data_IF_521049077051
#
_entry.id   IF_521049077051
#
_cell.length_a   1.000
_cell.length_b   1.000
_cell.length_c   1.000
_cell.angle_alpha   90.00
_cell.angle_beta   90.00
_cell.angle_gamma   90.00
#
_symmetry.space_group_name_H-M   'P 1'
#
loop_
_entity.id
_entity.type
_entity.pdbx_description
1 polymer ?
#
# COMPACT_ATOMS: atom_id res chain seq x y z
N UNK A 1 28.24 36.75 -2.15
CA UNK A 1 28.61 35.55 -3.31
C UNK A 1 27.74 34.13 -2.48
N UNK A 2 26.53 33.86 -2.89
CA UNK A 2 26.19 32.64 -2.35
C UNK A 2 27.02 31.50 -2.92
N UNK A 3 28.00 30.18 -2.17
CA UNK A 3 28.63 29.59 -3.16
C UNK A 3 27.06 28.60 -3.98
N UNK A 4 27.55 28.41 -5.53
CA UNK A 4 26.72 27.44 -6.24
C UNK A 4 27.70 26.22 -5.73
N UNK A 5 27.26 25.80 -4.62
CA UNK A 5 27.34 24.42 -3.93
C UNK A 5 26.96 23.57 -5.32
N UNK A 6 27.41 22.80 -6.12
CA UNK A 6 27.35 21.64 -7.17
C UNK A 6 26.17 20.85 -6.29
N UNK A 7 25.44 20.68 -7.33
CA UNK A 7 24.34 19.58 -7.00
C UNK A 7 23.99 18.25 -6.35
N UNK A 8 25.43 17.94 -7.28
CA UNK A 8 26.09 16.36 -7.10
C UNK A 8 26.56 16.20 -5.45
N UNK A 9 26.89 17.13 -5.13
CA UNK A 9 28.00 17.59 -3.52
C UNK A 9 26.43 17.24 -2.91
N UNK A 10 25.70 17.98 -2.66
CA UNK A 10 23.95 17.60 -2.17
C UNK A 10 23.56 16.56 -1.59
N UNK A 11 23.81 15.75 -2.62
CA UNK A 11 23.09 14.36 -2.78
C UNK A 11 23.70 13.46 -2.17
N UNK A 12 22.54 12.53 -0.87
CA UNK A 12 22.49 11.54 -0.32
C UNK A 12 23.26 10.18 -1.42
N UNK A 13 24.85 9.78 -1.90
CA UNK A 13 24.46 8.86 -2.29
C UNK A 13 24.45 7.77 -1.99
N UNK A 14 24.66 7.46 -0.93
CA UNK A 14 23.86 6.29 -0.17
C UNK A 14 22.34 6.07 -0.42
N UNK A 15 21.38 6.78 -0.04
CA UNK A 15 19.97 6.51 -0.70
C UNK A 15 20.27 6.48 -2.33
N UNK A 16 20.74 6.69 -2.83
CA UNK A 16 21.17 6.40 -4.45
C UNK A 16 21.59 5.28 -4.37
N UNK A 17 22.58 4.98 -4.10
CA UNK A 17 23.10 3.55 -3.91
C UNK A 17 22.35 2.20 -3.60
N UNK A 18 21.80 2.52 -2.63
CA UNK A 18 20.67 1.56 -1.90
C UNK A 18 19.06 1.07 -2.84
N UNK A 19 18.68 2.12 -3.72
CA UNK A 19 17.78 2.22 -4.44
C UNK A 19 19.00 1.79 -5.40
N UNK A 20 19.63 1.85 -6.35
CA UNK A 20 19.64 1.31 -7.60
C UNK A 20 20.25 -0.21 -7.27
N UNK A 21 20.88 -0.56 -6.28
CA UNK A 21 21.00 -2.06 -5.81
C UNK A 21 19.11 -2.84 -5.63
N UNK A 22 18.31 -1.94 -4.81
CA UNK A 22 17.42 -2.91 -4.87
C UNK A 22 16.36 -2.96 -6.07
N UNK A 23 16.22 -1.99 -7.35
CA UNK A 23 16.02 -2.19 -8.49
C UNK A 23 16.72 -2.94 -9.33
N UNK A 24 18.15 -2.88 -8.92
CA UNK A 24 19.05 -4.07 -10.07
C UNK A 24 18.31 -5.78 -9.65
N UNK A 25 18.33 -5.64 -8.46
CA UNK A 25 17.78 -6.90 -7.75
C UNK A 25 16.70 -7.34 -7.94
N UNK A 26 15.25 -6.33 -8.46
CA UNK A 26 14.18 -6.40 -8.75
C UNK A 26 14.38 -7.19 -10.27
N UNK A 27 15.02 -6.25 -11.12
CA UNK A 27 15.26 -6.72 -12.23
C UNK A 27 15.99 -7.83 -12.70
N UNK A 28 16.93 -8.36 -11.57
CA UNK A 28 17.27 -9.69 -12.22
C UNK A 28 16.41 -10.68 -11.41
N UNK A 29 15.38 -10.73 -10.91
CA UNK A 29 14.76 -11.36 -9.95
C UNK A 29 13.33 -11.73 -11.26
N UNK A 30 13.47 -10.40 -12.16
CA UNK A 30 12.16 -10.33 -13.41
C UNK A 30 12.71 -11.29 -14.50
N UNK A 31 14.17 -11.08 -14.70
CA UNK A 31 15.17 -11.51 -15.77
C UNK A 31 15.10 -13.17 -15.23
N UNK A 32 15.16 -13.32 -14.15
CA UNK A 32 15.40 -15.09 -13.54
C UNK A 32 13.48 -15.47 -13.86
N UNK A 33 12.48 -15.32 -13.74
CA UNK A 33 10.95 -16.00 -13.92
C UNK A 33 10.51 -15.81 -15.18
N UNK A 34 11.35 -15.17 -15.92
CA UNK A 34 11.04 -15.69 -17.50
C UNK A 34 11.46 -16.42 -18.16
N UNK A 35 10.48 -17.64 -17.52
CA UNK A 35 11.06 -18.83 -17.85
C UNK A 35 11.02 -19.24 -19.60
N UNK A 36 12.05 -19.34 -20.58
CA UNK A 36 11.83 -19.89 -21.98
C UNK A 36 12.06 -18.93 -22.95
N UNK A 37 12.13 -17.30 -22.90
CA UNK A 37 11.72 -16.35 -23.45
C UNK A 37 13.47 -16.11 -23.69
N UNK A 38 14.43 -17.22 -24.17
CA UNK A 38 16.16 -16.45 -23.96
C UNK A 38 16.22 -16.95 -25.61
N UNK A 39 15.42 -16.53 -26.06
CA UNK A 39 15.93 -16.25 -27.88
C UNK A 39 15.86 -15.38 -28.24
N UNK A 40 16.13 -13.98 -27.01
CA UNK A 40 16.11 -12.52 -27.57
C UNK A 40 17.24 -11.97 -26.32
N UNK A 41 17.64 -10.81 -27.19
CA UNK A 41 18.91 -10.17 -26.89
C UNK A 41 18.02 -9.45 -25.07
N UNK A 42 18.81 -8.96 -24.33
CA UNK A 42 18.32 -8.30 -22.83
C UNK A 42 17.75 -7.27 -23.46
N UNK A 43 18.03 -6.54 -24.53
CA UNK A 43 17.42 -5.43 -25.10
C UNK A 43 15.89 -5.80 -25.21
N UNK A 44 15.18 -6.96 -25.82
CA UNK A 44 14.24 -6.83 -26.55
C UNK A 44 13.14 -6.24 -26.14
N UNK A 45 12.13 -5.62 -26.09
CA UNK A 45 10.57 -4.57 -26.10
C UNK A 45 9.98 -5.57 -26.27
N UNK A 46 9.80 -6.90 -27.21
CA UNK A 46 9.12 -7.61 -26.78
C UNK A 46 8.80 -8.22 -24.99
N UNK A 47 9.57 -8.58 -24.26
CA UNK A 47 9.99 -9.76 -23.38
C UNK A 47 9.57 -8.55 -21.62
N UNK A 48 9.11 -9.26 -20.83
CA UNK A 48 8.94 -8.32 -19.69
C UNK A 48 10.56 -7.69 -19.28
N UNK A 49 11.07 -8.23 -19.14
CA UNK A 49 12.53 -7.59 -18.69
C UNK A 49 12.83 -7.08 -19.84
N UNK A 50 13.22 -6.97 -20.79
CA UNK A 50 13.43 -5.41 -21.90
C UNK A 50 12.76 -4.53 -21.71
N UNK A 51 11.23 -4.63 -21.47
CA UNK A 51 10.07 -3.59 -21.18
C UNK A 51 10.58 -2.67 -19.59
N UNK A 52 11.24 -3.45 -19.05
CA UNK A 52 11.45 -3.50 -17.55
C UNK A 52 12.60 -2.62 -17.49
N UNK A 53 13.80 -2.58 -18.30
CA UNK A 53 14.84 -1.57 -18.45
C UNK A 53 14.73 -0.70 -19.16
N UNK A 54 13.59 -0.76 -20.30
CA UNK A 54 13.02 0.97 -20.61
C UNK A 54 12.22 1.82 -19.39
N UNK A 55 11.59 1.17 -18.79
CA UNK A 55 11.22 2.32 -17.11
C UNK A 55 11.95 2.22 -16.50
N UNK A 56 12.93 1.46 -16.35
CA UNK A 56 14.42 1.44 -15.68
C UNK A 56 15.01 3.19 -16.10
N UNK A 57 15.38 3.07 -17.16
CA UNK A 57 15.99 4.04 -18.04
C UNK A 57 15.20 5.42 -18.15
N UNK A 58 13.97 5.24 -18.36
CA UNK A 58 12.67 6.38 -17.91
C UNK A 58 12.84 6.94 -16.49
N UNK A 59 12.98 6.25 -15.31
CA UNK A 59 12.98 6.08 -14.79
C UNK A 59 14.12 7.55 -13.96
N UNK A 60 15.29 6.85 -14.53
CA UNK A 60 16.95 7.80 -14.09
C UNK A 60 16.85 9.22 -15.20
N UNK A 61 16.12 9.03 -16.65
CA UNK A 61 15.71 10.34 -16.78
C UNK A 61 14.70 11.21 -15.93
N UNK A 62 13.59 11.09 -15.52
CA UNK A 62 12.58 11.23 -14.61
C UNK A 62 13.67 12.15 -13.28
N UNK A 63 14.50 11.35 -12.74
CA UNK A 63 14.85 11.76 -11.41
C UNK A 63 16.16 12.40 -11.71
N UNK A 64 16.62 12.84 -12.79
CA UNK A 64 17.15 14.04 -13.22
C UNK A 64 16.98 15.38 -13.45
N UNK A 65 16.01 15.08 -14.39
CA UNK A 65 14.58 16.20 -14.64
C UNK A 65 13.95 16.74 -13.38
N UNK A 66 13.95 16.17 -12.30
CA UNK A 66 13.44 16.59 -11.23
C UNK A 66 14.31 16.80 -9.96
N UNK A 67 15.58 16.73 -10.19
CA UNK A 67 16.82 17.37 -9.21
C UNK A 67 17.09 18.63 -10.14
N UNK A 68 16.60 19.02 -11.34
CA UNK A 68 17.37 20.13 -12.10
C UNK A 68 16.11 21.09 -11.47
N UNK A 69 15.05 20.46 -11.16
CA UNK A 69 13.96 21.49 -10.39
C UNK A 69 13.88 22.05 -9.26
N UNK A 70 13.78 23.29 -9.19
CA UNK A 70 13.76 23.99 -7.77
C UNK A 70 12.98 23.68 -6.55
N UNK A 71 13.46 22.79 -5.72
CA UNK A 71 12.09 22.37 -4.70
C UNK A 71 11.22 23.66 -4.23
N UNK A 72 11.09 25.06 -4.40
CA UNK A 72 10.32 25.77 -4.14
C UNK A 72 9.41 25.65 -4.90
N UNK A 73 9.44 25.34 -6.38
CA UNK A 73 8.36 25.02 -7.28
C UNK A 73 7.45 24.32 -6.93
N UNK A 74 7.66 23.13 -6.30
CA UNK A 74 6.48 21.71 -5.65
C UNK A 74 5.66 22.17 -4.88
N UNK A 75 6.61 22.75 -3.48
CA UNK A 75 5.39 23.47 -2.73
C UNK A 75 4.79 24.86 -2.83
N UNK A 76 5.50 25.40 -4.36
CA UNK A 76 4.45 26.84 -5.01
C UNK A 76 3.13 26.36 -5.38
N UNK A 77 3.56 24.90 -6.60
CA UNK A 77 2.82 24.76 -7.27
C UNK A 77 1.88 23.29 -6.39
N UNK A 78 1.75 22.86 -5.36
CA UNK A 78 1.55 22.05 -4.89
C UNK A 78 -0.08 21.44 -4.63
N UNK A 79 -0.61 23.05 -4.43
CA UNK A 79 -2.55 22.44 -4.64
C UNK A 79 -3.31 22.64 -6.34
N UNK A 80 -2.28 23.22 -7.05
CA UNK A 80 -2.16 22.78 -8.53
C UNK A 80 -2.13 21.41 -9.03
N UNK A 81 -0.83 21.20 -8.52
CA UNK A 81 -0.66 19.25 -8.74
C UNK A 81 -2.10 18.67 -8.13
N UNK A 82 -1.86 18.80 -6.96
CA UNK A 82 -3.34 18.38 -6.15
C UNK A 82 -4.74 18.42 -6.71
N UNK A 83 -4.96 19.58 -7.45
CA UNK A 83 -6.23 19.58 -8.26
C UNK A 83 -6.08 19.14 -9.50
N UNK A 84 -4.90 19.31 -10.32
CA UNK A 84 -4.95 18.59 -11.62
C UNK A 84 -5.07 17.06 -11.30
N UNK A 85 -4.37 16.09 -10.11
CA UNK A 85 -4.84 14.73 -10.04
C UNK A 85 -5.96 14.44 -9.85
N UNK A 86 -6.73 14.98 -9.02
CA UNK A 86 -8.29 14.80 -8.57
C UNK A 86 -8.87 15.06 -9.68
N UNK A 87 -9.02 15.88 -11.06
CA UNK A 87 -9.30 15.92 -12.28
C UNK A 87 -9.14 14.75 -13.04
N UNK A 88 -7.58 14.28 -12.99
CA UNK A 88 -6.77 13.09 -13.60
C UNK A 88 -8.01 11.47 -13.59
N UNK A 89 -8.00 12.08 -12.16
CA UNK A 89 -8.69 10.10 -11.14
C UNK A 89 -9.97 10.26 -11.44
N UNK A 90 -11.05 11.88 -11.53
CA UNK A 90 -11.97 11.93 -11.94
C UNK A 90 -12.64 11.35 -13.60
N UNK A 91 -11.66 11.84 -14.21
CA UNK A 91 -11.11 11.29 -15.64
C UNK A 91 -11.07 10.10 -16.11
N UNK A 92 -10.52 9.07 -14.94
CA UNK A 92 -9.84 7.43 -14.44
C UNK A 92 -11.73 6.67 -14.88
N UNK A 93 -12.53 7.59 -13.78
CA UNK A 93 -13.55 7.01 -13.31
C UNK A 93 -14.62 7.02 -14.54
N UNK A 94 -14.41 7.68 -16.01
CA UNK A 94 -15.06 7.92 -16.45
C UNK A 94 -14.44 7.55 -18.00
N UNK A 95 -13.56 7.62 -18.18
CA UNK A 95 -12.47 6.99 -19.65
C UNK A 95 -11.60 5.95 -19.29
N UNK A 96 -11.45 5.36 -18.14
CA UNK A 96 -10.57 4.30 -17.53
C UNK A 96 -10.53 3.18 -18.41
N UNK A 97 -9.62 1.87 -18.65
CA UNK A 97 -10.05 1.20 -18.93
C UNK A 97 -9.93 -0.09 -17.74
N UNK A 98 -10.92 -1.51 -17.70
CA UNK A 98 -11.41 -2.23 -16.58
C UNK A 98 -10.23 -3.28 -16.81
N UNK A 99 -9.06 -2.86 -16.20
CA UNK A 99 -8.45 -4.21 -16.25
C UNK A 99 -8.25 -4.87 -14.88
N UNK A 100 -8.44 -6.40 -14.29
CA UNK A 100 -8.64 -7.03 -13.63
C UNK A 100 -9.61 -7.12 -12.56
N UNK A 101 -10.91 -6.27 -13.09
CA UNK A 101 -11.88 -5.71 -12.13
C UNK A 101 -12.05 -4.56 -11.77
N UNK A 102 -10.69 -3.84 -11.87
CA UNK A 102 -10.86 -2.17 -11.45
C UNK A 102 -10.43 -1.48 -12.76
N UNK A 103 -11.39 -0.15 -12.65
CA UNK A 103 -11.04 1.12 -13.52
C UNK A 103 -10.19 2.13 -13.23
N UNK A 104 -8.82 1.31 -13.07
CA UNK A 104 -7.63 2.63 -12.29
C UNK A 104 -6.82 2.78 -13.28
N UNK A 105 -6.80 2.45 -15.03
CA UNK A 105 -5.46 2.65 -15.64
C UNK A 105 -6.36 3.35 -17.48
N UNK A 106 -5.22 4.12 -17.22
CA UNK A 106 -5.41 4.99 -18.99
C UNK A 106 -4.03 4.14 -19.88
N UNK A 107 -4.77 3.43 -20.91
CA UNK A 107 -3.83 2.76 -22.25
C UNK A 107 -3.65 3.61 -22.88
N UNK A 108 -2.65 4.30 -23.44
CA UNK A 108 -2.51 4.64 -24.54
C UNK A 108 -0.97 3.96 -25.45
N UNK A 109 -1.76 3.04 -26.40
CA UNK A 109 -1.13 1.46 -27.11
C UNK A 109 -0.51 0.79 -26.21
N UNK A 110 0.37 0.55 -26.38
CA UNK A 110 1.41 -0.15 -25.36
C UNK A 110 1.46 0.23 -24.29
N UNK A 111 1.54 1.48 -23.88
CA UNK A 111 1.74 2.22 -22.60
C UNK A 111 0.65 1.88 -21.79
N UNK A 112 0.35 1.94 -20.64
CA UNK A 112 -0.32 2.07 -19.69
C UNK A 112 -0.23 3.16 -18.07
N UNK A 113 -0.81 4.06 -17.75
CA UNK A 113 -0.38 5.12 -16.89
C UNK A 113 -1.44 4.90 -15.71
N UNK A 114 -0.88 4.51 -14.41
CA UNK A 114 -2.09 4.72 -13.19
C UNK A 114 -2.02 5.96 -12.63
N UNK A 115 -2.81 6.89 -12.59
CA UNK A 115 -3.43 8.17 -12.15
C UNK A 115 -2.93 8.23 -10.50
N UNK A 116 -3.59 6.95 -9.99
CA UNK A 116 -3.47 6.95 -8.38
C UNK A 116 -1.93 7.08 -8.03
N UNK A 117 -1.02 6.61 -8.70
CA UNK A 117 0.47 6.83 -8.22
C UNK A 117 0.67 8.13 -8.18
N UNK A 118 0.23 8.90 -9.35
CA UNK A 118 0.96 10.42 -9.34
C UNK A 118 0.09 11.43 -8.27
N UNK A 119 -1.06 10.86 -8.41
CA UNK A 119 -1.84 11.63 -7.00
C UNK A 119 -1.45 11.12 -5.75
N UNK A 120 -1.08 10.17 -4.89
CA UNK A 120 -0.30 9.75 -3.82
C UNK A 120 0.82 10.60 -3.70
N UNK A 121 1.80 11.10 -4.87
CA UNK A 121 2.54 12.41 -4.24
C UNK A 121 2.41 13.82 -4.49
N UNK A 122 0.81 13.39 -5.28
CA UNK A 122 0.27 15.40 -4.84
C UNK A 122 -0.02 15.90 -3.88
N UNK A 123 -1.18 14.63 -3.16
CA UNK A 123 -1.40 14.38 -2.04
C UNK A 123 -0.54 15.08 -0.96
N UNK A 124 0.48 14.13 -1.17
CA UNK A 124 1.54 14.21 0.29
C UNK A 124 2.16 15.87 0.00
N UNK A 125 2.54 16.45 -1.21
CA UNK A 125 2.86 18.17 -1.60
C UNK A 125 1.60 18.24 -0.80
N UNK A 126 0.18 18.59 -0.85
CA UNK A 126 -0.73 19.40 -0.45
C UNK A 126 -1.02 19.20 0.94
N UNK A 127 -0.61 17.96 1.39
CA UNK A 127 -0.73 17.91 3.18
C UNK A 127 0.08 18.82 3.28
N UNK A 128 1.21 18.47 3.00
CA UNK A 128 2.56 19.02 3.73
C UNK A 128 2.48 20.55 3.39
N UNK A 129 2.35 21.23 2.39
CA UNK A 129 1.95 22.49 2.01
C UNK A 129 1.00 23.08 2.94
N UNK A 130 0.01 22.35 2.94
CA UNK A 130 -1.42 22.90 4.15
C UNK A 130 -0.97 23.11 5.82
N UNK A 131 0.05 21.70 5.72
CA UNK A 131 0.07 21.74 7.48
C UNK A 131 1.76 23.04 7.90
N UNK A 132 1.78 23.64 6.75
CA UNK A 132 3.16 24.42 6.49
C UNK A 132 2.75 25.99 6.76
N UNK A 133 1.80 26.22 6.75
CA UNK A 133 1.26 27.33 6.43
C UNK A 133 0.81 27.77 8.10
N UNK A 134 0.99 29.38 8.07
CA UNK A 134 1.58 30.10 9.36
C UNK A 134 -0.02 30.10 10.11
N UNK A 135 -0.81 29.81 9.94
CA UNK A 135 -2.49 30.11 10.30
C UNK A 135 -3.07 28.99 11.15
N UNK A 136 -2.33 27.63 10.27
CA UNK A 136 -2.19 26.09 10.69
C UNK A 136 -1.99 25.44 12.36
N UNK A 137 -2.67 25.63 13.26
CA UNK A 137 -2.59 25.02 14.47
C UNK A 137 -3.32 23.53 15.03
N UNK A 138 -2.80 22.57 15.17
CA UNK A 138 -3.52 20.65 15.25
C UNK A 138 -4.48 20.60 16.27
N UNK A 139 -4.02 21.62 17.27
CA UNK A 139 -5.21 22.22 18.61
C UNK A 139 -6.53 22.36 17.99
N UNK A 140 -6.66 23.44 16.76
CA UNK A 140 -7.96 23.60 16.47
C UNK A 140 -9.08 22.56 15.26
N UNK A 141 -9.49 21.99 16.01
CA UNK A 141 -10.39 20.74 15.30
C UNK A 141 -10.45 20.91 13.81
N UNK A 142 -10.88 22.03 13.28
CA UNK A 142 -11.12 22.45 11.57
C UNK A 142 -9.45 21.86 10.81
N UNK A 143 -8.68 22.02 11.72
CA UNK A 143 -7.24 21.98 10.68
C UNK A 143 -6.71 20.55 10.60
N UNK A 144 -7.14 19.75 11.39
CA UNK A 144 -6.78 17.98 11.22
C UNK A 144 -8.29 17.50 9.91
N UNK A 145 -9.28 18.16 10.31
CA UNK A 145 -10.81 17.84 9.27
C UNK A 145 -9.89 18.20 7.94
N UNK A 146 -9.28 19.47 7.73
CA UNK A 146 -9.01 19.96 6.43
C UNK A 146 -7.86 18.56 6.31
N UNK A 147 -6.97 18.62 6.64
CA UNK A 147 -5.90 17.42 6.57
C UNK A 147 -6.14 16.24 6.26
N UNK A 148 -7.03 15.48 7.00
CA UNK A 148 -8.16 14.28 6.65
C UNK A 148 -8.43 14.41 5.34
N UNK A 149 -8.90 15.37 5.21
CA UNK A 149 -10.27 15.51 3.96
C UNK A 149 -9.59 15.70 2.58
N UNK A 150 -8.19 16.38 2.94
CA UNK A 150 -7.05 16.08 1.86
C UNK A 150 -6.55 15.00 1.68
N UNK A 151 -6.09 14.20 2.59
CA UNK A 151 -5.92 12.68 2.06
C UNK A 151 -6.96 11.67 1.88
N UNK A 152 -8.29 11.95 2.29
CA UNK A 152 -9.48 11.17 2.22
C UNK A 152 -10.03 11.50 0.69
N UNK A 153 -10.25 11.81 0.38
CA UNK A 153 -10.65 12.93 -0.52
C UNK A 153 -9.80 11.91 -2.46
N UNK A 154 -8.50 11.53 -2.02
CA UNK A 154 -8.67 11.08 -3.59
C UNK A 154 -8.62 9.75 -3.31
N UNK A 155 -7.98 8.76 -1.73
CA UNK A 155 -8.39 7.97 -1.30
C UNK A 155 -10.08 7.06 -1.68
N UNK A 156 -10.93 8.39 -1.70
CA UNK A 156 -12.47 7.45 -1.93
C UNK A 156 -12.31 7.65 -3.53
N UNK A 157 -12.17 8.62 -4.04
CA UNK A 157 -12.01 8.63 -5.59
C UNK A 157 -11.37 7.27 -6.15
N UNK A 158 -10.45 6.91 -5.77
CA UNK A 158 -9.88 5.41 -6.18
C UNK A 158 -10.20 3.92 -5.71
N UNK A 159 -11.23 4.56 -3.94
CA UNK A 159 -12.00 3.12 -4.20
C UNK A 159 -13.14 3.03 -4.79
N UNK A 160 -13.68 4.25 -5.25
CA UNK A 160 -14.46 3.84 -6.33
C UNK A 160 -14.20 3.55 -7.54
N UNK A 161 -13.06 3.75 -8.21
CA UNK A 161 -12.13 2.98 -9.56
C UNK A 161 -11.99 1.18 -8.77
N UNK A 162 -12.27 0.56 -7.81
CA UNK A 162 -12.39 -0.68 -6.98
C UNK A 162 -10.68 -1.11 -7.42
N UNK A 163 -9.86 0.19 -7.10
CA UNK A 163 -8.51 -0.08 -6.58
C UNK A 163 -8.32 -0.17 -5.01
N UNK A 164 -8.87 -1.04 -4.32
CA UNK A 164 -8.83 -0.99 -2.86
C UNK A 164 -7.48 -0.80 -2.33
N UNK A 165 -6.61 -1.57 -2.89
CA UNK A 165 -5.23 -1.72 -2.78
C UNK A 165 -3.90 -0.19 -2.80
N UNK A 166 -4.31 0.54 -3.47
CA UNK A 166 -4.09 1.52 -3.47
C UNK A 166 -4.70 2.80 -2.97
N UNK A 167 -5.96 2.75 -2.54
CA UNK A 167 -6.91 3.69 -1.67
C UNK A 167 -5.93 3.21 0.08
N UNK A 168 -5.51 2.08 0.36
CA UNK A 168 -5.48 1.71 1.50
C UNK A 168 -3.68 2.11 2.06
N UNK A 169 -3.03 2.40 0.69
CA UNK A 169 -1.78 3.46 1.30
C UNK A 169 -1.97 4.54 2.21
N UNK A 170 -3.21 5.39 1.65
CA UNK A 170 -3.90 6.66 2.01
C UNK A 170 -3.73 6.45 3.99
N UNK A 171 -4.34 5.40 3.94
CA UNK A 171 -3.93 5.51 5.57
C UNK A 171 -2.76 5.42 6.33
N UNK A 172 -1.13 5.51 5.75
CA UNK A 172 -0.11 5.96 6.06
C UNK A 172 -0.19 7.33 6.39
N UNK A 173 -0.90 8.40 6.26
CA UNK A 173 -1.17 9.37 6.36
C UNK A 173 -1.41 10.35 7.42
N UNK A 174 -2.03 8.58 8.36
CA UNK A 174 -2.59 9.23 10.00
C UNK A 174 -0.99 9.13 10.41
N UNK A 175 -0.12 8.78 9.92
CA UNK A 175 1.09 8.21 10.88
C UNK A 175 1.51 9.95 10.83
N UNK A 176 1.58 10.14 9.68
CA UNK A 176 2.24 12.09 8.76
C UNK A 176 1.15 12.60 9.91
N UNK A 177 0.08 12.58 10.28
CA UNK A 177 -0.69 13.90 10.57
C UNK A 177 -0.47 13.46 12.49
N UNK A 178 0.03 12.39 13.22
CA UNK A 178 0.29 11.98 14.04
C UNK A 178 1.53 12.59 14.38
N UNK A 179 2.73 13.24 13.64
CA UNK A 179 4.17 13.34 13.58
C UNK A 179 3.34 14.84 14.18
N UNK A 180 2.75 15.30 13.05
CA UNK A 180 2.75 17.30 13.03
C UNK A 180 1.46 17.02 14.34
N UNK A 181 1.05 16.21 15.70
CA UNK A 181 0.62 16.69 16.92
C UNK A 181 -0.78 16.70 16.75
N UNK A 182 -1.39 15.96 15.55
CA UNK A 182 -2.58 14.99 15.74
C UNK A 182 -2.78 14.36 16.65
N UNK A 183 -3.81 14.26 16.97
CA UNK A 183 -4.35 13.48 18.96
C UNK A 183 -4.27 11.81 18.73
N UNK A 184 -3.24 11.33 19.36
CA UNK A 184 -3.00 9.66 18.79
C UNK A 184 -4.16 8.86 19.48
N UNK A 185 -5.08 9.39 19.96
CA UNK A 185 -6.72 8.56 20.24
C UNK A 185 -6.85 8.22 19.00
N UNK A 186 -6.89 9.16 17.96
CA UNK A 186 -7.65 8.94 16.33
C UNK A 186 -6.89 7.70 15.81
N UNK A 187 -5.50 7.36 15.85
CA UNK A 187 -4.72 6.44 15.20
C UNK A 187 -5.24 5.06 16.34
N UNK A 188 -5.36 5.48 17.46
CA UNK A 188 -6.02 4.34 18.40
C UNK A 188 -7.45 3.69 18.17
N UNK A 189 -8.30 4.56 17.89
CA UNK A 189 -9.50 4.45 17.31
C UNK A 189 -9.50 3.39 16.56
N UNK A 190 -9.14 4.07 15.32
CA UNK A 190 -8.76 3.37 14.15
C UNK A 190 -8.39 1.80 13.74
N UNK A 191 -6.94 1.73 14.92
CA UNK A 191 -6.94 0.79 14.92
C UNK A 191 -7.62 -0.47 15.70
N UNK A 192 -8.52 -0.17 16.65
CA UNK A 192 -9.66 -0.63 17.33
C UNK A 192 -10.35 -1.18 16.35
N UNK A 193 -10.75 0.24 15.74
CA UNK A 193 -12.41 -0.70 14.43
C UNK A 193 -11.65 -1.68 13.62
N UNK A 194 -10.49 -1.39 13.20
CA UNK A 194 -9.73 -2.36 12.36
C UNK A 194 -9.66 -4.18 13.16
N UNK A 195 -9.30 -4.15 14.58
CA UNK A 195 -9.13 -5.39 14.77
C UNK A 195 -10.58 -5.63 15.09
N UNK A 196 -11.32 -4.72 15.37
CA UNK A 196 -12.97 -5.54 15.78
C UNK A 196 -13.87 -5.51 14.55
N UNK A 197 -13.38 -4.93 13.36
CA UNK A 197 -13.98 -5.45 12.13
C UNK A 197 -13.23 -7.13 11.67
N UNK A 198 -11.91 -7.24 11.75
CA UNK A 198 -11.37 -8.50 11.70
C UNK A 198 -12.06 -9.14 12.79
N UNK A 199 -11.86 -9.37 13.64
CA UNK A 199 -12.45 -9.99 14.88
C UNK A 199 -14.30 -10.32 14.64
N UNK A 200 -14.91 -9.79 14.06
CA UNK A 200 -16.27 -9.49 13.05
C UNK A 200 -16.46 -10.81 12.00
N UNK A 201 -15.13 -10.57 11.35
CA UNK A 201 -15.62 -11.65 10.32
C UNK A 201 -14.53 -12.76 10.28
N UNK A 202 -13.62 -13.22 11.85
CA UNK A 202 -13.18 -14.00 12.22
C UNK A 202 -14.43 -14.89 12.91
N UNK A 203 -15.14 -14.29 13.64
CA UNK A 203 -15.98 -15.25 14.84
C UNK A 203 -17.33 -15.04 14.46
N UNK A 204 -18.01 -14.28 14.02
CA UNK A 204 -19.25 -13.89 13.18
C UNK A 204 -19.76 -12.98 14.32
N UNK A 205 -21.17 -12.23 13.51
CA UNK A 205 -21.80 -10.88 14.19
C UNK A 205 -22.34 -11.96 16.02
N UNK A 206 -22.64 -12.67 16.58
CA UNK A 206 -23.75 -13.44 17.09
C UNK A 206 -22.27 -13.08 18.37
N UNK A 207 -21.24 -13.90 18.21
CA UNK A 207 -20.20 -14.43 19.08
C UNK A 207 -19.63 -13.00 19.76
N UNK A 208 -19.28 -11.58 18.49
CA UNK A 208 -18.64 -10.41 18.81
C UNK A 208 -19.61 -9.81 19.74
N UNK A 209 -21.03 -9.61 19.26
CA UNK A 209 -22.28 -9.00 20.09
C UNK A 209 -22.44 -9.57 21.22
N UNK A 210 -21.82 -10.81 21.91
CA UNK A 210 -22.25 -11.51 23.15
C UNK A 210 -21.06 -11.22 23.92
N UNK A 211 -19.71 -11.01 22.99
CA UNK A 211 -18.67 -10.77 23.75
C UNK A 211 -18.37 -9.33 24.21
N UNK A 212 -19.11 -8.55 23.50
CA UNK A 212 -18.91 -6.95 23.80
C UNK A 212 -19.71 -6.73 24.54
N UNK A 213 -21.08 -7.83 24.91
CA UNK A 213 -21.83 -7.12 25.93
C UNK A 213 -21.62 -7.71 27.47
N UNK A 214 -20.93 -9.18 27.23
CA UNK A 214 -20.01 -9.71 28.54
C UNK A 214 -19.16 -8.46 29.09
N UNK A 215 -18.19 -7.91 28.02
CA UNK A 215 -17.30 -6.41 28.59
C UNK A 215 -18.25 -5.36 28.94
N UNK A 216 -19.42 -5.07 28.27
CA UNK A 216 -20.08 -4.14 28.99
C UNK A 216 -20.75 -4.86 30.64
N UNK A 217 -21.28 -5.84 30.82
CA UNK A 217 -21.79 -5.77 32.01
C UNK A 217 -20.45 -5.99 32.84
N UNK A 218 -19.07 -6.55 32.67
CA UNK A 218 -17.98 -6.47 33.13
C UNK A 218 -17.69 -4.70 33.44
N UNK A 219 -17.55 -3.82 32.98
CA UNK A 219 -17.28 -2.56 32.80
C UNK A 219 -18.28 -2.30 34.00
N UNK A 220 -19.68 -2.19 33.74
CA UNK A 220 -20.10 -1.84 34.36
C UNK A 220 -20.31 -2.01 35.72
N UNK A 221 -20.05 -3.54 36.20
CA UNK A 221 -19.87 -3.88 37.65
C UNK A 221 -18.27 -3.21 38.16
N UNK A 222 -17.33 -3.32 37.58
CA UNK A 222 -16.17 -3.02 38.01
C UNK A 222 -16.41 -1.07 38.15
N UNK A 223 -17.04 -0.45 37.13
CA UNK A 223 -17.13 1.29 37.75
C UNK A 223 -18.67 1.54 38.40
N UNK A 224 -19.24 0.51 39.12
CA UNK A 224 -20.40 0.51 39.89
C UNK A 224 -20.37 1.58 40.80
N UNK A 225 -19.05 1.75 41.64
CA UNK A 225 -18.48 3.02 42.42
C UNK A 225 -18.65 4.64 42.03
N UNK A 226 -18.48 4.53 40.43
CA UNK A 226 -18.25 5.95 39.70
C UNK A 226 -19.62 5.90 38.85
N UNK A 227 -20.58 6.65 39.51
CA UNK A 227 -22.57 6.67 38.56
C UNK A 227 -22.28 7.94 37.78
N UNK A 228 -21.14 8.48 37.42
CA UNK A 228 -21.34 9.60 36.41
C UNK A 228 -20.69 8.98 34.83
N UNK A 229 -20.50 8.03 34.61
CA UNK A 229 -19.29 7.40 33.35
C UNK A 229 -20.79 6.18 32.55
N UNK A 230 -21.61 5.54 33.12
CA UNK A 230 -22.46 5.16 32.62
C UNK A 230 -23.20 5.06 30.85
N UNK A 231 -23.73 6.33 30.82
CA UNK A 231 -23.63 6.43 29.46
C UNK A 231 -22.81 6.78 28.31
N UNK A 232 -21.74 6.75 29.24
CA UNK A 232 -20.83 7.15 28.02
C UNK A 232 -20.34 5.36 27.43
N UNK A 233 -20.18 4.60 28.42
CA UNK A 233 -20.29 2.76 28.50
C UNK A 233 -21.55 2.46 27.36
N UNK A 234 -22.52 3.08 28.21
CA UNK A 234 -23.74 2.50 27.18
C UNK A 234 -23.27 3.05 25.71
N UNK A 235 -22.86 4.15 24.83
CA UNK A 235 -22.53 4.90 23.89
C UNK A 235 -22.05 3.98 23.42
N UNK A 236 -20.59 3.78 24.18
CA UNK A 236 -19.83 2.90 23.37
C UNK A 236 -20.34 1.28 23.07
N UNK A 237 -20.51 0.88 23.36
CA UNK A 237 -21.29 -0.26 23.99
C UNK A 237 -22.31 -0.22 22.40
N UNK A 238 -23.12 0.87 21.97
CA UNK A 238 -23.94 0.60 21.04
C UNK A 238 -23.16 0.83 19.44
N UNK A 239 -22.35 2.02 19.88
CA UNK A 239 -21.39 2.51 18.68
C UNK A 239 -20.68 0.83 17.93
N UNK A 240 -19.63 0.62 19.15
CA UNK A 240 -19.19 -1.40 18.55
C UNK A 240 -20.22 -2.19 18.03
N UNK A 241 -21.49 -2.11 19.02
CA UNK A 241 -22.32 -3.07 18.22
C UNK A 241 -23.17 -2.53 16.82
N UNK A 242 -23.50 -1.64 16.34
CA UNK A 242 -23.59 -1.25 15.36
C UNK A 242 -22.58 -1.30 14.28
N UNK A 243 -21.60 -0.79 14.55
CA UNK A 243 -20.25 -1.36 13.85
C UNK A 243 -19.86 -2.71 13.19
N UNK A 244 -20.19 -3.76 14.29
CA UNK A 244 -20.76 -5.12 14.13
C UNK A 244 -21.58 -5.74 12.84
N UNK A 245 -22.61 -4.61 13.19
CA UNK A 245 -23.98 -4.95 12.30
C UNK A 245 -23.26 -4.43 10.85
N UNK A 246 -23.27 -3.19 11.05
CA UNK A 246 -22.33 -2.53 9.92
C UNK A 246 -21.32 -3.33 8.70
N UNK A 247 -20.36 -4.12 9.66
CA UNK A 247 -19.41 -4.86 8.90
C UNK A 247 -20.14 -6.07 8.15
N UNK A 248 -20.91 -6.80 8.92
CA UNK A 248 -21.35 -8.06 8.46
C UNK A 248 -22.31 -7.37 7.12
N UNK A 249 -23.35 -6.42 7.49
CA UNK A 249 -23.76 -5.93 6.37
C UNK A 249 -23.35 -5.55 4.76
N UNK A 250 -21.92 -4.71 5.11
CA UNK A 250 -21.05 -4.67 3.80
C UNK A 250 -20.31 -5.56 3.43
N UNK A 251 -20.05 -7.09 4.41
CA UNK A 251 -19.55 -8.18 3.71
C UNK A 251 -20.60 -8.82 3.24
N UNK A 252 -21.63 -8.94 3.19
CA UNK A 252 -22.74 -9.49 2.81
C UNK A 252 -23.53 -8.95 1.17
N UNK A 253 -23.65 -8.00 1.59
CA UNK A 253 -24.53 -6.80 0.66
C UNK A 253 -23.65 -5.86 -0.21
N UNK A 254 -22.46 -5.48 0.13
CA UNK A 254 -21.23 -4.65 -1.06
C UNK A 254 -20.19 -4.80 -1.48
N UNK A 255 -19.48 -5.89 -1.12
CA UNK A 255 -18.45 -6.69 -1.35
C UNK A 255 -18.70 -8.08 -2.58
N UNK A 256 -17.81 -7.53 -3.29
CA UNK A 256 -18.26 -8.80 -4.91
C UNK A 256 -17.68 -10.52 -3.96
N UNK A 257 -18.76 -11.04 -5.14
CA UNK A 257 -18.20 -12.43 -4.65
C UNK A 257 -16.71 -13.18 -4.83
N UNK A 258 -16.00 -12.72 -5.22
CA UNK A 258 -14.25 -12.84 -5.28
C UNK A 258 -13.75 -12.51 -4.64
N UNK A 259 -14.60 -11.22 -3.92
CA UNK A 259 -13.77 -10.15 -2.91
C UNK A 259 -14.18 -10.88 -1.53
N UNK A 260 -15.09 -11.57 -1.19
CA UNK A 260 -15.58 -12.43 -0.15
C UNK A 260 -14.75 -13.70 0.20
N UNK A 261 -14.57 -14.36 -1.15
CA UNK A 261 -13.72 -15.90 -0.75
C UNK A 261 -12.47 -15.33 -0.81
N UNK A 262 -11.80 -13.79 -1.30
CA UNK A 262 -10.16 -13.80 -1.11
C UNK A 262 -9.99 -13.41 0.29
N UNK A 263 -10.92 -12.55 0.92
CA UNK A 263 -11.23 -12.30 2.36
C UNK A 263 -11.20 -13.76 3.64
N UNK A 264 -12.10 -14.69 3.06
CA UNK A 264 -12.41 -16.16 3.74
C UNK A 264 -11.16 -16.97 3.83
N UNK A 265 -10.61 -16.86 2.66
CA UNK A 265 -9.22 -17.97 2.78
C UNK A 265 -7.82 -17.12 3.06
N UNK A 266 -7.99 -15.58 3.10
CA UNK A 266 -6.79 -15.04 3.97
C UNK A 266 -7.15 -15.37 5.18
N UNK A 267 -8.60 -15.51 5.58
CA UNK A 267 -8.92 -15.37 7.17
C UNK A 267 -8.34 -16.95 7.57
N UNK A 268 -8.39 -17.73 6.69
CA UNK A 268 -8.27 -19.24 6.87
C UNK A 268 -9.44 -19.51 7.39
N UNK A 269 -10.66 -19.20 6.96
CA UNK A 269 -12.44 -19.28 7.22
C UNK A 269 -12.68 -20.63 5.70
N UNK A 270 -12.02 -20.46 4.90
CA UNK A 270 -12.37 -21.69 3.57
C UNK A 270 -10.70 -21.92 3.43
N UNK A 271 -10.70 -23.22 2.56
CA UNK A 271 -9.52 -23.70 2.18
C UNK A 271 -9.84 -23.64 0.76
N UNK A 272 -9.41 -22.96 -0.49
CA UNK A 272 -8.87 -23.41 -1.68
C UNK A 272 -7.52 -23.19 -2.02
N UNK A 273 -7.43 -24.69 -2.40
CA UNK A 273 -6.19 -25.40 -3.06
C UNK A 273 -5.79 -24.88 -4.44
N UNK A 274 -7.10 -24.68 -4.92
CA UNK A 274 -7.13 -24.60 -6.50
C UNK A 274 -7.40 -23.45 -7.27
N UNK A 275 -8.29 -22.21 -6.81
CA UNK A 275 -8.79 -20.83 -7.08
C UNK A 275 -7.99 -19.78 -6.16
N UNK A 276 -8.72 -19.34 -5.32
CA UNK A 276 -8.38 -18.02 -4.40
C UNK A 276 -7.15 -18.49 -3.75
N UNK A 277 -6.81 -19.32 -3.43
CA UNK A 277 -5.57 -19.74 -2.56
C UNK A 277 -4.96 -20.10 -3.22
N UNK A 278 -4.85 -20.35 -4.56
CA UNK A 278 -3.32 -21.37 -5.15
C UNK A 278 -2.50 -20.47 -5.74
N UNK A 279 -2.74 -18.76 -5.50
CA UNK A 279 -1.38 -18.25 -5.91
C UNK A 279 -0.30 -17.68 -3.80
N UNK A 280 -1.38 -17.88 -3.40
CA UNK A 280 -0.67 -17.98 -2.03
C UNK A 280 -0.24 -19.31 -1.32
N UNK A 281 -0.79 -20.15 -2.01
CA UNK A 281 -0.03 -21.56 -1.42
C UNK A 281 1.01 -22.26 -2.18
N UNK A 282 1.05 -21.68 -3.29
CA UNK A 282 2.25 -21.84 -4.30
C UNK A 282 3.47 -20.91 -3.91
N UNK A 283 3.04 -19.66 -3.71
CA UNK A 283 4.38 -19.04 -3.53
C UNK A 283 4.89 -19.37 -1.93
N UNK A 284 3.97 -19.62 -1.17
CA UNK A 284 4.57 -20.15 0.23
C UNK A 284 5.74 -21.47 0.09
N UNK A 285 5.04 -22.39 -1.10
CA UNK A 285 5.70 -23.82 -1.32
C UNK A 285 7.38 -23.16 -2.06
N UNK A 286 6.86 -22.16 -2.74
CA UNK A 286 7.90 -21.84 -4.02
C UNK A 286 9.45 -21.02 -2.39
N UNK A 287 8.93 -20.22 -1.58
CA UNK A 287 9.99 -19.95 -0.58
C UNK A 287 10.28 -20.70 0.01
N UNK A 288 9.61 -21.76 0.59
CA UNK A 288 10.18 -22.79 1.54
C UNK A 288 11.11 -24.28 0.91
N UNK A 289 10.54 -23.66 -0.32
CA UNK A 289 11.63 -24.69 -1.37
C UNK A 289 12.89 -24.31 -1.53
N UNK A 290 13.72 -23.23 -1.36
CA UNK A 290 14.47 -22.54 -1.38
C UNK A 290 15.63 -22.74 -0.29
N UNK A 291 15.12 -23.32 1.08
CA UNK A 291 16.13 -23.19 2.12
C UNK A 291 16.95 -22.21 2.50
N UNK A 292 17.97 -22.68 2.91
CA UNK A 292 18.93 -21.42 3.79
C UNK A 292 19.57 -20.51 2.68
N UNK A 293 20.24 -21.26 1.38
CA UNK A 293 21.31 -20.74 0.56
C UNK A 293 20.53 -20.43 -0.66
N UNK A 294 19.12 -21.32 -1.11
CA UNK A 294 18.70 -20.99 -2.51
C UNK A 294 18.45 -22.39 -2.85
N UNK A 295 18.28 -22.28 -4.23
CA UNK A 295 18.12 -23.61 -5.28
C UNK A 295 19.40 -23.08 -6.24
N UNK A 296 19.84 -21.98 -6.86
CA UNK A 296 20.73 -21.36 -7.21
C UNK A 296 19.64 -20.00 -8.50
N UNK A 297 20.69 -19.44 -9.12
CA UNK A 297 19.82 -18.42 -10.13
C UNK A 297 19.55 -19.33 -11.28
N UNK A 298 18.12 -18.58 -12.02
CA UNK A 298 17.40 -19.42 -12.68
C UNK A 298 16.86 -21.30 -12.43
N UNK A 299 17.57 -21.58 -11.50
CA UNK A 299 17.24 -23.03 -11.10
C UNK A 299 15.99 -23.38 -10.44
N UNK A 300 15.10 -22.33 -10.08
CA UNK A 300 13.94 -22.14 -9.62
C UNK A 300 13.02 -22.87 -10.09
N UNK A 301 11.95 -24.31 -9.56
CA UNK A 301 11.51 -25.11 -10.62
C UNK A 301 10.09 -24.56 -10.31
N UNK A 302 9.61 -24.48 -9.27
CA UNK A 302 8.13 -23.69 -9.40
C UNK A 302 7.28 -22.65 -9.90
N UNK A 303 8.60 -21.27 -9.87
CA UNK A 303 9.06 -20.44 -10.75
C UNK A 303 9.11 -20.42 -12.02
N UNK A 304 10.20 -21.11 -12.67
CA UNK A 304 10.28 -21.35 -13.83
C UNK A 304 9.31 -22.08 -15.12
N UNK A 305 8.27 -23.22 -14.35
CA UNK A 305 7.55 -23.47 -14.53
C UNK A 305 5.52 -22.60 -14.58
N UNK A 306 6.15 -21.78 -14.19
CA UNK A 306 4.44 -20.59 -13.89
C UNK A 306 3.76 -22.04 -12.95
N UNK A 307 4.53 -22.27 -12.13
CA UNK A 307 3.10 -23.00 -10.94
C UNK A 307 2.83 -21.81 -9.96
N UNK A 308 3.77 -20.67 -10.39
CA UNK A 308 3.01 -19.73 -8.89
C UNK A 308 2.45 -18.48 -10.26
N UNK A 309 1.35 -18.29 -10.24
CA UNK A 309 0.66 -17.87 -11.38
C UNK A 309 1.09 -15.98 -11.32
N UNK A 310 1.27 -14.94 -11.60
CA UNK A 310 1.56 -13.76 -11.60
C UNK A 310 3.01 -13.37 -10.51
N UNK A 311 4.00 -14.26 -10.67
CA UNK A 311 5.40 -14.37 -10.10
C UNK A 311 6.15 -13.14 -11.07
N UNK A 312 5.71 -12.61 -11.78
CA UNK A 312 6.56 -10.74 -12.44
C UNK A 312 6.10 -9.98 -11.71
N UNK A 313 4.63 -10.02 -10.96
CA UNK A 313 3.99 -8.99 -10.56
C UNK A 313 4.22 -9.02 -9.58
N UNK A 314 3.01 -9.80 -8.65
CA UNK A 314 2.59 -9.78 -7.09
C UNK A 314 3.15 -11.10 -6.60
N UNK A 315 3.92 -11.71 -7.08
CA UNK A 315 4.90 -12.66 -6.81
C UNK A 315 6.28 -12.78 -7.02
N UNK A 316 6.70 -11.74 -7.28
CA UNK A 316 8.24 -11.59 -7.50
C UNK A 316 9.09 -12.13 -6.75
N UNK A 317 8.84 -11.83 -5.02
CA UNK A 317 9.53 -11.91 -3.59
C UNK A 317 9.66 -13.49 -4.02
N UNK A 318 8.34 -14.44 -4.11
CA UNK A 318 9.06 -15.46 -4.43
C UNK A 318 10.04 -16.15 -5.48
N UNK A 319 10.61 -15.73 -6.39
CA UNK A 319 11.56 -15.60 -7.24
C UNK A 319 12.24 -15.88 -5.98
N UNK A 320 13.22 -14.43 -5.70
CA UNK A 320 13.79 -14.38 -4.98
C UNK A 320 14.14 -15.59 -3.69
N UNK A 321 13.12 -15.87 -2.93
CA UNK A 321 13.08 -16.98 -1.60
C UNK A 321 13.52 -18.21 -2.34
N UNK A 322 12.88 -18.87 -3.39
CA UNK A 322 13.27 -19.94 -4.18
C UNK A 322 14.30 -19.58 -4.79
N UNK A 323 15.15 -18.60 -5.44
CA UNK A 323 16.71 -18.72 -5.98
C UNK A 323 17.27 -18.75 -5.31
N UNK A 324 17.95 -17.74 -3.74
CA UNK A 324 18.39 -17.15 -3.34
C UNK A 324 18.31 -17.68 -2.03
N UNK A 325 17.14 -18.44 -1.43
CA UNK A 325 16.51 -18.62 0.08
C UNK A 325 16.53 -17.88 1.31
N UNK A 326 17.22 -18.16 2.24
CA UNK A 326 16.62 -17.26 2.68
C UNK A 326 17.75 -16.54 3.22
N UNK A 327 19.13 -16.38 2.89
CA UNK A 327 19.92 -15.53 2.69
C UNK A 327 19.94 -14.46 1.81
N UNK A 328 19.25 -14.71 0.55
CA UNK A 328 19.14 -13.87 -0.46
C UNK A 328 17.43 -12.73 0.28
N UNK A 329 16.75 -13.61 0.36
CA UNK A 329 15.07 -12.78 1.03
C UNK A 329 15.86 -11.35 1.81
N UNK A 330 16.77 -11.99 3.13
CA UNK A 330 17.34 -11.13 4.11
C UNK A 330 17.51 -10.04 3.72
N UNK A 331 18.85 -10.10 2.64
CA UNK A 331 19.32 -9.11 1.76
C UNK A 331 18.72 -7.99 1.64
N UNK A 332 17.19 -8.46 0.90
CA UNK A 332 16.66 -7.75 -0.41
C UNK A 332 15.53 -6.82 1.28
N UNK A 333 15.63 -7.61 2.06
CA UNK A 333 14.34 -6.84 3.78
C UNK A 333 15.60 -6.03 3.53
N UNK A 334 16.98 -6.46 4.29
CA UNK A 334 17.27 -5.58 4.59
C UNK A 334 17.99 -4.16 4.09
N UNK A 335 18.09 -4.33 2.42
CA UNK A 335 18.36 -3.35 1.66
C UNK A 335 16.71 -2.36 1.79
N UNK A 336 15.64 -2.67 2.31
CA UNK A 336 14.46 -1.81 1.88
C UNK A 336 14.59 -1.41 3.27
N UNK A 337 14.85 -1.80 4.41
CA UNK A 337 14.84 -1.62 5.74
C UNK A 337 16.08 -0.01 5.72
N UNK A 338 17.04 -0.54 5.26
CA UNK A 338 18.00 0.39 5.08
C UNK A 338 18.02 1.71 4.16
N UNK A 339 17.17 1.59 3.29
CA UNK A 339 16.72 2.57 2.70
C UNK A 339 15.63 3.36 3.31
N UNK A 340 14.48 2.88 3.81
CA UNK A 340 13.54 3.32 4.42
C UNK A 340 14.07 4.26 5.92
N UNK A 341 15.12 3.84 6.72
CA UNK A 341 15.90 4.29 7.64
C UNK A 341 16.48 5.67 7.30
N UNK A 342 17.38 5.53 5.86
CA UNK A 342 18.16 6.75 5.50
C UNK A 342 17.02 7.40 5.13
N UNK A 343 16.32 7.39 4.39
CA UNK A 343 14.72 8.14 4.37
C UNK A 343 14.47 9.13 5.39
N UNK A 344 14.26 8.72 6.96
CA UNK A 344 13.55 9.25 8.05
C UNK A 344 15.05 9.92 8.25
N UNK A 345 15.55 9.18 8.85
CA UNK A 345 17.10 9.74 9.20
C UNK A 345 18.15 10.76 8.55
#
# INVERSE_FOLDING_TARGET
MKSRESIIGNVDWVIVLLYFLLVFFGWLSIYASSGGDTAGSVFDLSTRYGKQLLWIGLAVVMIVAVLLIDAKFFSSFAFVFYGAMILVLIGVLLFGKTVAGSRSWFQIGSFAIQPSEFTKFATALAVAKYLSMTHVDMKNLKTPVIAMSLAGFPALLILLQNDTGSALVYASFALVLFREGFSGSVIFFGFVLAVLFILTLLFGEIYMISTIALLLILLLVFFRKTRKNYKSIIALFLLSSAFVFSVNYAFQNVLEPHQKKRINVLLGIEEDLRGAGYNVNQSKIAIGSGGFTGKGFRQGMLTRYNFVPEQSTDFIFCTVGEEWGFMGTSVVILLFLGLLVRIVV
#
